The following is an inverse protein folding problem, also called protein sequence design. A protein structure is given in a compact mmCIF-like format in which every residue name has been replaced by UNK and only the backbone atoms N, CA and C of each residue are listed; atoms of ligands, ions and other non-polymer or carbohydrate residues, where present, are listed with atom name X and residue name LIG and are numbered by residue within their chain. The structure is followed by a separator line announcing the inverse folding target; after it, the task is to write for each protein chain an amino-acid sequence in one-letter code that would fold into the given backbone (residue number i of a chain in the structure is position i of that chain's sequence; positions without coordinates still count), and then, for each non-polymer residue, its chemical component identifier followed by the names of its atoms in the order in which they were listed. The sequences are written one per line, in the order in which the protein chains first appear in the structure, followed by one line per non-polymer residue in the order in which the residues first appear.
data_IF_963821055155
#
_entry.id   IF_963821055155
#
_cell.length_a   1.000
_cell.length_b   1.000
_cell.length_c   1.000
_cell.angle_alpha   90.00
_cell.angle_beta   90.00
_cell.angle_gamma   90.00
#
_symmetry.space_group_name_H-M   'P 1'
#
loop_
_entity.id
_entity.type
_entity.pdbx_description
1 polymer ?
#
# COMPACT_ATOMS: atom_id res chain seq x y z
N UNK A 1 -3.95 -1.26 22.38
CA UNK A 1 -2.60 -1.92 22.28
C UNK A 1 -3.34 -2.48 20.84
N UNK A 2 -2.17 -1.76 19.67
CA UNK A 2 -2.28 -1.96 18.67
C UNK A 2 -2.31 -3.33 17.60
N UNK A 3 -2.14 -3.82 16.73
CA UNK A 3 -2.23 -5.36 16.35
C UNK A 3 -0.64 -5.59 15.99
N UNK A 4 0.37 -4.72 15.96
CA UNK A 4 1.67 -5.62 15.90
C UNK A 4 1.89 -5.56 17.47
N UNK A 5 1.90 -4.87 18.45
CA UNK A 5 1.51 -5.21 20.25
C UNK A 5 1.04 -6.57 20.50
N UNK A 6 0.21 -6.54 19.76
CA UNK A 6 -1.02 -7.75 19.77
C UNK A 6 -0.31 -8.76 19.27
N UNK A 7 0.64 -8.91 17.91
CA UNK A 7 0.96 -10.09 17.44
C UNK A 7 2.23 -10.66 18.58
N UNK A 8 2.99 -9.33 18.78
CA UNK A 8 4.46 -9.36 19.45
C UNK A 8 3.97 -10.39 21.17
N UNK A 9 2.72 -10.20 21.60
CA UNK A 9 2.27 -10.79 22.62
C UNK A 9 1.92 -12.80 22.19
N UNK A 10 1.33 -12.97 20.95
CA UNK A 10 1.47 -14.17 21.05
C UNK A 10 2.96 -15.26 21.17
N UNK A 11 4.16 -14.65 21.02
CA UNK A 11 5.38 -15.07 21.07
C UNK A 11 5.47 -16.44 20.63
N UNK A 12 5.82 -17.61 20.77
CA UNK A 12 5.93 -18.72 20.50
C UNK A 12 4.73 -19.12 19.26
N UNK A 13 2.96 -18.58 19.54
CA UNK A 13 2.20 -19.09 18.89
C UNK A 13 2.44 -18.24 17.47
N UNK A 14 2.87 -17.22 17.15
CA UNK A 14 3.77 -16.73 15.88
C UNK A 14 4.09 -17.47 14.75
N UNK A 15 4.56 -18.84 15.42
CA UNK A 15 5.20 -19.84 14.32
C UNK A 15 4.00 -20.91 14.21
N UNK A 16 2.85 -21.47 14.78
CA UNK A 16 1.70 -21.44 14.37
C UNK A 16 0.62 -21.07 13.55
N UNK A 17 0.50 -19.78 13.72
CA UNK A 17 -0.26 -18.65 13.21
C UNK A 17 0.22 -18.57 11.75
N UNK A 18 1.97 -18.12 11.38
CA UNK A 18 1.95 -17.35 10.24
C UNK A 18 2.01 -19.29 9.25
N UNK A 19 2.78 -20.18 10.12
CA UNK A 19 2.17 -21.43 9.44
C UNK A 19 1.17 -21.92 8.78
N UNK A 20 -0.22 -21.67 9.43
CA UNK A 20 -1.45 -21.99 8.95
C UNK A 20 -1.53 -20.94 7.92
N UNK A 21 -1.41 -19.92 8.00
CA UNK A 21 -1.67 -18.68 6.57
C UNK A 21 -0.76 -18.98 5.58
N UNK A 22 0.42 -18.54 5.91
CA UNK A 22 1.67 -19.28 4.62
C UNK A 22 1.20 -20.95 4.17
N UNK A 23 0.88 -21.85 4.64
CA UNK A 23 0.25 -22.88 4.39
C UNK A 23 -1.40 -22.91 3.02
N UNK A 24 -2.32 -21.66 3.56
CA UNK A 24 -2.96 -21.05 2.80
C UNK A 24 -2.68 -19.95 1.90
N UNK A 25 -1.18 -19.74 1.46
CA UNK A 25 -0.63 -18.91 0.68
C UNK A 25 -0.70 -17.57 0.95
N UNK A 26 -1.09 -17.57 2.15
CA UNK A 26 -1.27 -16.18 3.16
C UNK A 26 0.23 -15.38 3.51
N UNK A 27 0.34 -13.90 3.57
CA UNK A 27 1.53 -13.88 4.05
C UNK A 27 1.10 -12.83 4.99
N UNK A 28 1.90 -12.99 6.51
CA UNK A 28 1.11 -12.10 7.45
C UNK A 28 2.42 -10.68 7.70
N UNK A 29 2.44 -9.80 7.55
CA UNK A 29 3.24 -8.25 7.61
C UNK A 29 2.61 -7.59 8.47
N UNK A 30 3.52 -6.72 9.09
CA UNK A 30 3.52 -5.38 9.66
C UNK A 30 3.23 -4.26 8.71
N UNK A 31 2.67 -3.60 8.87
CA UNK A 31 2.81 -2.06 8.66
C UNK A 31 3.55 -1.18 9.63
N UNK A 32 4.10 -0.42 9.14
CA UNK A 32 4.83 0.42 9.81
C UNK A 32 4.17 2.01 9.53
N UNK A 33 4.34 2.94 10.30
CA UNK A 33 4.21 4.07 10.09
C UNK A 33 2.13 4.32 9.73
N UNK A 34 2.00 4.93 9.06
CA UNK A 34 0.75 5.60 8.54
C UNK A 34 0.32 7.16 9.31
N UNK A 35 -1.26 7.46 9.33
CA UNK A 35 -1.78 9.04 9.37
C UNK A 35 -1.76 9.42 10.78
N UNK A 36 -1.05 8.94 11.74
CA UNK A 36 -0.60 9.22 12.79
C UNK A 36 0.34 10.51 13.30
N UNK A 37 0.02 11.30 14.28
CA UNK A 37 0.49 12.42 14.46
C UNK A 37 2.10 12.83 14.04
N UNK A 38 2.67 11.57 14.70
CA UNK A 38 3.75 11.33 14.71
C UNK A 38 5.06 11.00 13.35
N UNK A 39 4.09 9.64 13.08
CA UNK A 39 4.28 9.20 11.74
C UNK A 39 4.16 10.00 10.64
N UNK A 40 2.89 11.11 10.20
CA UNK A 40 3.08 11.93 9.70
C UNK A 40 4.36 13.15 9.81
N UNK A 41 5.19 13.20 10.62
CA UNK A 41 6.23 13.89 10.59
C UNK A 41 7.53 12.88 10.49
N UNK A 42 7.58 12.00 9.97
CA UNK A 42 8.78 10.93 10.61
C UNK A 42 10.00 11.39 10.36
N UNK A 43 10.14 12.07 8.75
CA UNK A 43 11.54 12.47 8.28
C UNK A 43 11.74 13.07 9.35
N UNK A 44 11.43 14.12 9.77
CA UNK A 44 11.73 15.39 10.79
C UNK A 44 12.40 14.62 12.32
N UNK A 45 11.39 13.87 12.67
CA UNK A 45 11.95 13.02 13.77
C UNK A 45 12.66 12.52 13.67
N UNK A 46 13.15 11.19 12.87
CA UNK A 46 14.40 10.20 12.26
C UNK A 46 15.05 10.60 11.48
N UNK A 47 16.13 11.41 11.64
CA UNK A 47 17.37 11.20 11.34
C UNK A 47 18.22 10.47 10.37
N UNK A 48 17.97 9.54 10.72
CA UNK A 48 19.10 7.71 10.18
C UNK A 48 17.70 6.87 10.08
N UNK A 49 17.02 7.25 8.47
CA UNK A 49 16.39 6.11 8.30
C UNK A 49 17.04 4.72 8.15
N UNK A 50 18.12 4.64 8.12
CA UNK A 50 18.53 3.49 7.80
C UNK A 50 18.82 2.32 8.97
N UNK A 51 19.26 3.41 9.94
CA UNK A 51 19.28 2.67 11.78
C UNK A 51 17.82 1.93 11.71
N UNK A 52 16.89 3.11 11.34
CA UNK A 52 15.47 2.86 11.93
C UNK A 52 14.67 1.48 10.61
N UNK A 53 15.30 1.38 9.18
CA UNK A 53 14.66 0.38 8.58
C UNK A 53 15.79 -1.08 9.13
N UNK A 54 16.99 -0.71 9.66
CA UNK A 54 17.21 -2.63 10.13
C UNK A 54 16.83 -3.02 11.74
N UNK A 55 16.55 -1.51 12.14
CA UNK A 55 15.72 -2.23 13.87
C UNK A 55 14.43 -2.91 13.00
N UNK A 56 13.84 -2.66 12.61
CA UNK A 56 12.71 -2.42 11.63
C UNK A 56 12.40 -4.05 11.24
N UNK A 57 13.30 -4.26 10.27
CA UNK A 57 14.23 -5.96 9.91
C UNK A 57 14.31 -6.19 10.84
N UNK A 58 15.18 -6.18 11.81
CA UNK A 58 15.55 -7.12 12.85
C UNK A 58 13.86 -7.68 13.94
N UNK A 59 13.23 -6.36 14.12
CA UNK A 59 11.72 -7.35 14.58
C UNK A 59 11.15 -8.21 14.07
N UNK A 60 10.68 -7.35 12.91
CA UNK A 60 10.01 -8.28 11.68
C UNK A 60 10.95 -9.99 11.84
N UNK A 61 12.33 -10.35 11.56
CA UNK A 61 12.75 -11.57 11.91
C UNK A 61 12.16 -12.26 13.33
N UNK A 62 12.32 -11.30 14.19
CA UNK A 62 12.07 -11.66 15.88
C UNK A 62 10.68 -12.24 15.85
N UNK A 63 9.84 -11.66 15.35
CA UNK A 63 8.61 -11.66 15.53
C UNK A 63 8.10 -12.33 14.53
N UNK A 64 9.03 -13.35 13.39
CA UNK A 64 8.37 -14.08 12.55
C UNK A 64 7.37 -13.68 11.90
N UNK A 65 7.24 -12.31 11.03
CA UNK A 65 7.14 -12.07 9.82
C UNK A 65 7.16 -12.44 8.64
N UNK A 66 6.59 -12.38 7.66
CA UNK A 66 6.39 -12.40 6.26
C UNK A 66 7.10 -10.79 5.52
N UNK A 67 7.04 -9.80 6.20
CA UNK A 67 7.51 -8.96 5.43
C UNK A 67 6.82 -7.32 6.02
N UNK A 68 7.44 -6.25 5.45
CA UNK A 68 6.75 -5.07 5.76
C UNK A 68 5.86 -4.22 4.78
N UNK A 69 5.18 -3.70 5.15
CA UNK A 69 3.97 -2.44 4.24
C UNK A 69 4.59 -1.50 5.09
N UNK A 70 5.15 -0.30 4.41
CA UNK A 70 5.49 0.86 4.31
C UNK A 70 4.17 1.69 4.40
N UNK A 71 3.97 2.35 5.57
CA UNK A 71 2.95 3.48 4.95
C UNK A 71 3.42 4.78 5.27
N UNK A 72 4.03 5.33 4.35
CA UNK A 72 4.64 7.20 4.55
C UNK A 72 3.54 8.34 4.52
N UNK A 73 3.36 9.06 5.84
CA UNK A 73 2.60 9.65 5.09
C UNK A 73 2.67 11.09 5.73
N UNK A 74 4.25 11.22 5.57
CA UNK A 74 4.91 12.56 5.84
C UNK A 74 4.54 13.62 4.14
N UNK A 75 3.56 14.33 4.08
CA UNK A 75 3.24 14.77 3.09
C UNK A 75 3.96 16.39 2.97
N UNK A 76 4.75 16.84 4.00
CA UNK A 76 4.96 18.31 4.68
C UNK A 76 6.63 17.65 3.79
N UNK A 77 7.12 17.08 4.32
CA UNK A 77 8.66 15.89 3.74
C UNK A 77 8.86 16.27 2.77
N UNK A 78 7.42 15.70 1.80
CA UNK A 78 7.52 15.31 0.15
C UNK A 78 7.43 16.67 -0.16
N UNK A 79 6.51 17.59 0.01
CA UNK A 79 6.40 18.64 -0.58
C UNK A 79 8.01 19.72 -0.37
N UNK A 80 8.67 19.60 0.83
CA UNK A 80 9.57 20.24 1.09
C UNK A 80 10.89 19.56 0.30
N UNK A 81 10.84 18.47 -0.18
CA UNK A 81 11.69 17.91 -1.04
C UNK A 81 12.52 16.74 -0.19
N UNK A 82 12.51 16.73 1.39
CA UNK A 82 13.27 15.83 2.08
C UNK A 82 12.64 14.61 2.02
N UNK A 83 11.57 14.17 1.74
CA UNK A 83 10.73 13.48 1.07
C UNK A 83 11.22 12.11 1.29
N UNK A 84 11.48 11.96 -0.37
CA UNK A 84 12.34 10.84 -1.31
C UNK A 84 13.46 10.87 -0.63
N UNK A 85 14.31 11.76 -0.61
CA UNK A 85 15.60 10.99 -0.39
C UNK A 85 16.06 10.52 1.44
N UNK A 86 15.41 10.32 1.92
CA UNK A 86 14.57 9.97 3.41
C UNK A 86 13.83 8.29 2.66
N UNK A 87 12.71 8.29 2.04
CA UNK A 87 12.32 7.17 1.54
C UNK A 87 12.93 5.96 0.94
N UNK A 88 14.29 6.67 -0.15
CA UNK A 88 14.89 6.10 -0.62
C UNK A 88 15.89 5.39 0.11
N UNK A 89 16.60 6.44 1.16
CA UNK A 89 17.79 5.67 1.99
C UNK A 89 16.93 4.76 2.85
N UNK A 90 15.59 4.80 3.21
CA UNK A 90 14.86 3.54 4.45
C UNK A 90 14.83 2.48 3.61
N UNK A 91 14.22 2.53 2.24
CA UNK A 91 13.89 1.31 1.76
C UNK A 91 15.02 0.68 1.27
N UNK A 92 16.13 0.85 1.13
CA UNK A 92 17.56 0.19 0.61
C UNK A 92 17.71 -0.54 1.53
N UNK A 93 18.14 0.12 3.07
CA UNK A 93 18.27 -0.60 3.86
C UNK A 93 17.34 -1.33 4.65
N UNK A 94 16.07 -0.72 4.74
CA UNK A 94 15.32 -2.07 4.45
C UNK A 94 14.91 -3.48 3.52
N UNK A 95 14.97 -3.30 2.35
CA UNK A 95 15.40 -4.28 1.54
C UNK A 95 16.50 -4.87 1.71
N UNK A 96 18.20 -4.23 2.36
CA UNK A 96 18.89 -5.28 2.70
C UNK A 96 18.73 -6.24 3.58
N UNK A 97 17.81 -5.73 5.16
CA UNK A 97 17.66 -6.08 6.87
C UNK A 97 17.04 -7.28 6.38
N UNK A 98 15.76 -7.18 4.73
CA UNK A 98 14.42 -8.25 4.45
C UNK A 98 14.82 -8.58 2.84
N UNK A 99 15.92 -9.63 2.26
CA UNK A 99 15.97 -9.75 1.34
C UNK A 99 14.99 -10.47 0.37
N UNK A 100 14.77 -10.07 -0.90
CA UNK A 100 13.77 -10.55 -1.50
C UNK A 100 13.74 -12.31 -2.33
N UNK A 101 13.33 -13.31 -2.40
CA UNK A 101 12.40 -13.58 -2.61
C UNK A 101 11.81 -13.80 -0.84
N UNK A 102 12.44 -14.18 0.20
CA UNK A 102 12.45 -14.56 1.37
C UNK A 102 11.09 -13.37 2.05
N UNK A 103 11.47 -11.92 1.83
CA UNK A 103 10.11 -11.19 2.74
C UNK A 103 9.64 -10.27 1.62
N UNK A 104 8.51 -10.07 1.78
CA UNK A 104 7.60 -9.17 0.72
C UNK A 104 8.00 -7.51 1.80
N UNK A 105 8.05 -6.50 0.82
CA UNK A 105 8.04 -5.14 0.90
C UNK A 105 7.02 -4.47 -0.18
N UNK A 106 5.67 -4.27 0.94
CA UNK A 106 4.86 -3.22 0.20
C UNK A 106 4.91 -2.09 0.59
N UNK A 107 4.14 -1.16 0.05
CA UNK A 107 4.12 0.63 0.25
C UNK A 107 2.71 0.89 -0.20
N UNK A 108 2.50 1.39 0.85
CA UNK A 108 1.00 1.76 0.97
C UNK A 108 0.81 3.59 0.64
N UNK A 109 0.46 4.11 -0.20
CA UNK A 109 0.34 5.50 -0.65
C UNK A 109 -0.62 6.21 -1.10
N UNK A 110 -1.20 7.48 -0.90
CA UNK A 110 -2.13 7.72 -1.38
C UNK A 110 -1.91 8.63 -3.08
N UNK A 111 -2.87 7.95 -3.62
CA UNK A 111 -2.92 8.02 -5.30
C UNK A 111 -2.05 9.86 -5.81
N UNK A 112 -2.06 10.67 -4.74
CA UNK A 112 -1.64 12.27 -4.77
C UNK A 112 -0.34 12.03 -4.70
N UNK A 113 0.39 11.32 -4.05
CA UNK A 113 2.10 10.90 -3.84
C UNK A 113 2.42 10.52 -5.39
N UNK A 114 1.77 9.91 -6.29
CA UNK A 114 2.23 9.30 -7.19
C UNK A 114 2.11 9.91 -8.61
N UNK A 115 1.75 11.51 -8.20
CA UNK A 115 1.40 12.28 -9.54
C UNK A 115 1.98 13.61 -9.00
N UNK A 116 2.29 14.79 -10.33
CA UNK A 116 3.10 15.89 -9.99
C UNK A 116 2.25 16.94 -9.35
N UNK A 117 1.85 16.44 -7.86
CA UNK A 117 1.31 17.42 -6.99
C UNK A 117 2.69 17.95 -6.32
N UNK A 118 3.52 17.27 -5.91
CA UNK A 118 4.88 17.54 -5.14
C UNK A 118 5.60 18.17 -5.83
N UNK A 119 6.50 18.92 -5.41
CA UNK A 119 7.84 19.57 -5.68
C UNK A 119 8.60 18.43 -6.20
N UNK A 120 8.69 19.12 -7.47
CA UNK A 120 9.76 18.25 -8.30
C UNK A 120 8.87 17.50 -9.86
N UNK A 121 7.37 17.89 -9.67
CA UNK A 121 6.70 17.90 -10.96
C UNK A 121 6.49 16.66 -11.65
N UNK A 122 6.82 15.53 -11.11
CA UNK A 122 7.01 14.32 -12.17
C UNK A 122 6.17 13.11 -10.50
N UNK A 123 5.42 13.50 -9.54
CA UNK A 123 5.33 12.77 -8.50
C UNK A 123 6.61 12.35 -7.21
N UNK A 124 5.70 12.51 -5.97
CA UNK A 124 7.28 11.78 -5.07
C UNK A 124 7.74 10.22 -5.45
N UNK A 125 6.69 9.48 -5.14
CA UNK A 125 6.63 8.56 -5.44
C UNK A 125 6.88 7.79 -7.02
N UNK A 126 6.89 8.68 -7.90
CA UNK A 126 7.86 7.99 -8.97
C UNK A 126 9.12 8.16 -8.97
N UNK A 127 9.26 9.13 -8.30
CA UNK A 127 10.74 9.38 -8.37
C UNK A 127 11.13 8.25 -7.22
N UNK A 128 10.50 7.98 -6.40
CA UNK A 128 11.03 7.04 -5.27
C UNK A 128 11.15 5.90 -6.20
N UNK A 129 9.98 5.19 -7.01
CA UNK A 129 10.38 3.78 -8.13
C UNK A 129 11.32 3.95 -8.86
N UNK A 130 11.56 4.95 -9.52
CA UNK A 130 12.84 5.36 -10.51
C UNK A 130 14.41 4.75 -9.83
N UNK A 131 14.18 5.00 -8.52
CA UNK A 131 15.53 4.81 -7.25
C UNK A 131 15.39 3.51 -6.64
N UNK A 132 14.39 3.01 -6.28
CA UNK A 132 14.29 2.24 -5.82
C UNK A 132 13.20 1.02 -5.87
N UNK A 133 12.66 1.45 -6.81
CA UNK A 133 11.30 0.13 -7.24
C UNK A 133 11.82 -0.96 -7.42
N UNK A 134 12.29 -1.58 -7.51
CA UNK A 134 13.31 -2.70 -7.82
C UNK A 134 13.50 -3.77 -6.53
N UNK A 135 13.06 -2.60 -5.35
CA UNK A 135 13.43 -3.39 -4.17
C UNK A 135 11.85 -3.59 -3.64
N UNK A 136 10.79 -2.88 -4.30
CA UNK A 136 9.21 -2.85 -3.39
C UNK A 136 8.86 -3.66 -4.34
N UNK A 137 7.89 -4.86 -3.59
CA UNK A 137 7.36 -5.84 -4.57
C UNK A 137 5.70 -5.38 -5.36
N UNK A 138 5.06 -4.38 -4.55
CA UNK A 138 4.23 -3.89 -4.72
C UNK A 138 3.52 -2.11 -4.02
N UNK A 139 2.81 -1.32 -4.72
CA UNK A 139 2.45 -0.54 -4.16
C UNK A 139 0.90 -0.34 -3.81
N UNK A 140 0.07 -0.78 -2.76
CA UNK A 140 -1.52 -0.69 -2.19
C UNK A 140 -1.90 1.43 -2.54
N UNK A 141 -2.30 1.31 -3.20
CA UNK A 141 -2.96 2.88 -3.56
C UNK A 141 -4.14 3.12 -3.13
N UNK A 142 -4.43 3.81 -1.87
CA UNK A 142 -5.24 4.75 -1.18
C UNK A 142 -6.05 5.39 -2.60
N UNK A 143 -7.05 5.15 -2.97
CA UNK A 143 -8.18 5.22 -3.66
C UNK A 143 -9.48 5.78 -3.20
N UNK A 144 -9.19 6.62 -2.44
CA UNK A 144 -10.34 7.53 -0.96
C UNK A 144 -10.01 8.13 -0.14
N UNK A 145 -10.95 9.00 0.48
CA UNK A 145 -10.36 10.69 1.53
C UNK A 145 -10.32 11.28 0.30
N UNK A 146 -10.64 11.06 -0.99
CA UNK A 146 -10.31 12.69 -1.98
C UNK A 146 -11.56 13.65 -2.09
N UNK A 147 -12.39 13.36 -1.76
CA UNK A 147 -13.97 13.84 -2.27
C UNK A 147 -14.92 12.84 -2.44
N UNK A 148 -16.02 13.25 -2.87
CA UNK A 148 -17.31 12.06 -2.44
C UNK A 148 -17.50 11.59 -3.76
N UNK A 149 -16.54 11.76 -5.01
CA UNK A 149 -17.32 11.40 -6.19
C UNK A 149 -15.78 11.30 -6.89
N UNK A 150 -14.85 11.08 -6.46
CA UNK A 150 -13.39 10.56 -6.53
C UNK A 150 -13.08 9.40 -6.62
N UNK A 151 -12.54 8.44 -7.68
CA UNK A 151 -13.30 6.99 -8.01
C UNK A 151 -13.49 6.29 -7.84
N UNK A 152 -15.27 6.33 -7.66
CA UNK A 152 -16.39 6.15 -7.10
C UNK A 152 -16.87 5.06 -8.55
N UNK A 153 -16.62 5.07 -9.97
CA UNK A 153 -16.93 4.65 -10.87
C UNK A 153 -16.06 3.72 -11.45
N UNK A 154 -15.95 2.65 -12.24
CA UNK A 154 -14.96 1.68 -12.58
C UNK A 154 -13.77 2.44 -13.39
N UNK A 155 -14.75 3.56 -14.48
CA UNK A 155 -14.01 4.53 -15.43
C UNK A 155 -12.88 5.77 -14.44
N UNK A 156 -13.25 6.30 -13.62
CA UNK A 156 -13.04 7.21 -12.68
C UNK A 156 -11.55 6.37 -11.63
N UNK A 157 -12.13 5.17 -11.59
CA UNK A 157 -11.10 4.51 -11.28
C UNK A 157 -9.61 4.05 -12.02
N UNK A 158 -10.30 3.23 -13.73
CA UNK A 158 -8.68 3.11 -13.84
C UNK A 158 -8.80 3.60 -15.19
N UNK A 159 -9.49 4.89 -15.85
CA UNK A 159 -8.84 4.98 -16.96
C UNK A 159 -8.62 6.51 -16.85
N UNK A 160 -9.73 6.94 -16.22
CA UNK A 160 -9.50 8.71 -16.11
C UNK A 160 -9.95 9.57 -14.60
N UNK A 161 -8.87 9.78 -14.03
CA UNK A 161 -8.86 10.38 -13.44
C UNK A 161 -9.47 12.36 -13.38
N UNK A 162 -10.43 12.42 -12.30
CA UNK A 162 -10.97 14.02 -12.66
C UNK A 162 -10.52 14.69 -12.87
N UNK A 163 -10.06 16.54 -12.93
CA UNK A 163 -9.18 17.80 -13.25
C UNK A 163 -8.86 17.81 -11.95
N UNK A 164 -9.72 17.55 -10.75
CA UNK A 164 -9.16 17.90 -9.42
C UNK A 164 -7.64 17.21 -9.03
N UNK A 165 -7.73 15.99 -9.29
CA UNK A 165 -6.54 14.95 -9.10
C UNK A 165 -6.47 14.33 -10.88
N UNK A 166 -5.87 15.20 -11.94
CA UNK A 166 -5.20 14.67 -12.86
C UNK A 166 -4.15 13.29 -12.80
N UNK A 167 -4.18 12.22 -13.98
CA UNK A 167 -3.24 11.14 -13.89
C UNK A 167 -3.19 10.37 -13.29
N UNK A 168 -4.35 10.27 -12.31
CA UNK A 168 -4.18 9.48 -11.29
C UNK A 168 -5.03 7.88 -11.04
N UNK A 169 -5.70 8.02 -11.91
CA UNK A 169 -6.24 6.52 -12.37
C UNK A 169 -5.57 5.49 -12.22
N UNK A 170 -5.67 4.28 -12.59
CA UNK A 170 -4.91 3.23 -12.27
C UNK A 170 -3.87 3.03 -13.47
N UNK A 171 -4.77 2.94 -14.92
CA UNK A 171 -4.02 3.38 -15.83
C UNK A 171 -3.17 4.25 -16.63
N UNK A 172 -3.28 5.41 -15.58
CA UNK A 172 -2.51 6.56 -16.12
C UNK A 172 -1.24 6.50 -15.26
N UNK A 173 -1.28 6.10 -13.84
CA UNK A 173 0.05 6.03 -12.64
C UNK A 173 0.56 4.69 -13.31
N UNK A 174 0.00 3.92 -14.60
CA UNK A 174 0.75 2.96 -15.23
C UNK A 174 1.36 3.75 -16.30
N UNK A 175 1.00 4.08 -16.95
CA UNK A 175 1.66 5.23 -18.10
C UNK A 175 2.49 6.15 -17.87
N UNK A 176 2.94 6.43 -16.14
CA UNK A 176 3.52 7.39 -15.77
C UNK A 176 4.81 6.72 -15.45
N UNK A 177 4.86 5.20 -15.29
CA UNK A 177 5.75 4.24 -15.58
C UNK A 177 5.90 2.93 -14.43
N UNK A 178 4.85 3.21 -13.17
CA UNK A 178 5.20 2.04 -12.23
C UNK A 178 4.36 0.71 -13.02
N UNK A 179 5.05 -0.28 -13.12
CA UNK A 179 5.04 -1.53 -13.34
C UNK A 179 3.50 -2.09 -13.11
N UNK A 180 2.68 -2.54 -14.17
CA UNK A 180 1.04 -2.88 -13.74
C UNK A 180 1.23 -3.69 -12.61
N UNK A 181 1.57 -4.86 -13.05
CA UNK A 181 1.85 -5.74 -11.11
C UNK A 181 2.00 -5.45 -10.31
N UNK A 182 2.82 -3.97 -10.32
CA UNK A 182 3.22 -3.41 -8.86
C UNK A 182 1.18 -2.50 -8.66
N UNK A 183 0.67 -2.19 -9.46
CA UNK A 183 -0.62 -1.55 -8.46
C UNK A 183 -1.54 -2.04 -8.05
N UNK A 184 -1.78 -1.99 -6.51
CA UNK A 184 -3.03 -2.56 -6.58
C UNK A 184 -3.73 -1.47 -5.91
N UNK A 185 -5.10 -1.85 -6.26
CA UNK A 185 -6.23 -1.07 -5.65
C UNK A 185 -6.94 -0.64 -4.68
N UNK A 186 -6.32 0.47 -3.62
CA UNK A 186 -7.01 -0.18 -1.96
C UNK A 186 -8.37 0.97 -2.22
N UNK A 187 -9.01 0.21 -1.26
CA UNK A 187 -10.58 0.69 -0.90
C UNK A 187 -10.92 0.82 0.38
N UNK A 188 -11.78 1.22 0.87
CA UNK A 188 -12.22 1.10 1.38
C UNK A 188 -13.61 0.39 1.57
N UNK A 189 -14.01 -0.96 2.86
CA UNK A 189 -14.97 -1.74 2.69
C UNK A 189 -16.24 -0.72 2.95
N UNK A 190 -15.99 0.13 3.96
CA UNK A 190 -17.60 0.40 4.32
C UNK A 190 -16.85 2.01 4.36
N UNK A 191 -18.34 2.95 4.75
CA UNK A 191 -18.35 4.08 4.95
C UNK A 191 -17.60 4.62 6.99
N UNK A 192 -17.52 3.57 7.50
CA UNK A 192 -16.67 3.77 8.57
C UNK A 192 -15.38 3.41 8.52
N UNK A 193 -14.44 2.86 7.59
CA UNK A 193 -13.25 2.91 7.46
C UNK A 193 -12.65 4.15 6.96
N UNK A 194 -13.28 4.90 5.94
CA UNK A 194 -12.84 6.03 5.17
C UNK A 194 -14.27 7.07 4.94
N UNK A 195 -13.96 8.38 4.88
CA UNK A 195 -15.25 9.20 4.65
C UNK A 195 -15.90 9.31 3.40
N UNK A 196 -14.80 8.81 2.48
CA UNK A 196 -15.45 9.16 0.50
C UNK A 196 -14.76 8.00 0.01
N UNK A 197 -14.90 7.81 -1.06
CA UNK A 197 -13.92 6.63 -2.09
C UNK A 197 -14.49 5.68 -1.96
N UNK A 198 -15.66 4.85 -1.11
CA UNK A 198 -16.54 3.27 -0.95
C UNK A 198 -17.05 2.87 -2.34
N UNK A 199 -17.04 1.74 -2.91
CA UNK A 199 -17.65 1.33 -3.68
C UNK A 199 -18.32 -0.11 -3.38
N UNK A 200 -19.56 -0.23 -3.56
CA UNK A 200 -20.07 -1.09 -4.00
C UNK A 200 -19.77 -3.01 -4.05
N UNK A 201 -19.16 -3.48 -3.54
CA UNK A 201 -18.01 -4.70 -3.38
C UNK A 201 -18.33 -5.32 -5.19
N UNK A 202 -19.43 -5.10 -5.37
CA UNK A 202 -19.84 -6.01 -6.45
C UNK A 202 -19.59 -5.52 -7.85
N UNK A 203 -20.18 -4.29 -7.99
CA UNK A 203 -19.42 -3.12 -8.80
C UNK A 203 -17.88 -3.07 -8.86
N UNK A 204 -17.17 -2.95 -7.70
CA UNK A 204 -15.34 -3.59 -7.85
C UNK A 204 -15.03 -4.38 -8.43
N UNK A 205 -15.81 -5.49 -8.05
CA UNK A 205 -15.51 -7.07 -8.69
C UNK A 205 -15.34 -6.80 -10.46
N UNK A 206 -16.64 -5.83 -10.44
CA UNK A 206 -16.71 -5.77 -12.12
C UNK A 206 -15.20 -5.15 -12.74
N UNK A 207 -15.18 -3.44 -11.94
CA UNK A 207 -14.29 -2.89 -12.79
C UNK A 207 -12.41 -3.64 -12.29
N UNK A 208 -12.38 -4.77 -10.94
CA UNK A 208 -11.54 -5.50 -11.24
C UNK A 208 -11.20 -6.57 -12.06
N UNK A 209 -11.98 -6.99 -12.73
CA UNK A 209 -12.05 -7.73 -13.62
C UNK A 209 -12.15 -7.14 -15.37
N UNK A 210 -12.60 -5.88 -15.98
CA UNK A 210 -12.48 -5.03 -16.88
C UNK A 210 -10.78 -5.09 -16.71
N UNK A 211 -10.17 -4.42 -15.41
CA UNK A 211 -8.99 -4.18 -15.19
C UNK A 211 -7.72 -5.62 -16.03
N UNK A 212 -8.43 -6.94 -15.64
CA UNK A 212 -7.73 -7.90 -15.53
C UNK A 212 -7.42 -8.32 -16.96
N UNK A 213 -9.08 -7.89 -17.65
CA UNK A 213 -9.35 -7.93 -18.89
C UNK A 213 -8.06 -7.11 -19.91
N UNK A 214 -7.40 -6.16 -19.46
CA UNK A 214 -6.33 -5.00 -20.42
C UNK A 214 -5.34 -5.14 -19.53
N UNK A 215 -4.99 -6.24 -18.79
CA UNK A 215 -3.43 -7.24 -18.43
C UNK A 215 -3.07 -6.66 -17.32
N UNK A 216 -3.78 -5.81 -16.57
CA UNK A 216 -3.42 -5.70 -14.83
C UNK A 216 -3.46 -6.75 -14.23
N UNK A 217 -2.30 -7.03 -13.15
CA UNK A 217 -2.58 -7.94 -12.10
C UNK A 217 -2.21 -7.85 -10.68
N UNK A 218 -2.50 -6.40 -10.33
CA UNK A 218 -1.93 -6.04 -9.23
C UNK A 218 -2.87 -6.25 -8.03
N UNK A 219 -4.22 -6.46 -7.84
CA UNK A 219 -5.55 -6.86 -7.24
C UNK A 219 -5.79 -5.52 -6.50
N UNK A 220 -6.38 -6.26 -5.13
CA UNK A 220 -6.97 -5.03 -3.91
C UNK A 220 -6.42 -5.20 -2.92
N UNK A 221 -6.24 -3.38 -2.17
CA UNK A 221 -5.95 -3.70 -0.95
C UNK A 221 -7.06 -2.99 -0.25
N UNK A 222 -7.95 -3.54 0.85
CA UNK A 222 -8.69 -3.42 1.42
C UNK A 222 -8.08 -2.08 2.64
N UNK A 223 -8.75 -1.52 3.18
CA UNK A 223 -8.91 -0.32 4.75
C UNK A 223 -10.55 -0.32 5.43
N UNK A 224 -10.61 -0.97 5.99
CA UNK A 224 -9.82 -1.85 7.07
C UNK A 224 -10.63 -3.10 7.79
N UNK A 225 -9.76 -4.35 8.09
CA UNK A 225 -10.46 -5.30 8.96
C UNK A 225 -10.68 -4.86 10.26
N UNK A 226 -11.79 -5.14 10.95
CA UNK A 226 -12.90 -6.16 10.66
C UNK A 226 -14.23 -5.70 9.71
N UNK A 227 -14.25 -4.95 9.10
CA UNK A 227 -15.27 -4.44 8.32
C UNK A 227 -14.88 -5.08 6.54
N UNK A 228 -13.70 -4.99 6.44
CA UNK A 228 -12.94 -5.27 5.12
C UNK A 228 -12.55 -7.08 5.25
N UNK A 229 -14.16 -7.55 5.54
CA UNK A 229 -13.92 -9.43 6.18
C UNK A 229 -13.73 -10.12 4.83
N UNK A 230 -13.86 -11.24 5.03
CA UNK A 230 -13.83 -12.74 4.22
C UNK A 230 -14.82 -12.33 3.41
N UNK A 231 -16.18 -11.76 3.23
CA UNK A 231 -17.61 -12.31 2.41
C UNK A 231 -17.44 -10.43 1.46
N UNK A 232 -16.66 -9.59 2.10
CA UNK A 232 -16.42 -8.26 0.99
C UNK A 232 -15.00 -9.07 0.15
N UNK A 233 -14.40 -9.45 0.46
CA UNK A 233 -12.67 -9.83 -0.02
C UNK A 233 -13.56 -11.33 -0.80
N UNK A 234 -14.07 -11.83 -0.38
CA UNK A 234 -15.09 -13.07 -1.36
C UNK A 234 -15.71 -12.28 -2.23
N UNK A 235 -16.66 -11.18 -2.23
CA UNK A 235 -17.35 -10.82 -3.47
C UNK A 235 -16.69 -9.74 -3.97
N UNK A 236 -15.54 -9.02 -4.05
CA UNK A 236 -14.38 -8.03 -4.73
C UNK A 236 -13.55 -9.24 -5.41
N UNK A 237 -12.87 -10.18 -4.88
CA UNK A 237 -12.65 -11.60 -6.09
C UNK A 237 -13.55 -12.06 -6.78
N UNK A 238 -14.89 -12.04 -6.82
CA UNK A 238 -15.83 -13.35 -7.28
C UNK A 238 -15.34 -13.05 -9.03
N UNK A 239 -15.16 -12.01 -9.30
CA UNK A 239 -15.36 -11.77 -11.46
C UNK A 239 -13.68 -12.19 -11.57
N UNK A 240 -12.71 -11.51 -10.72
CA UNK A 240 -11.33 -11.72 -11.20
C UNK A 240 -10.40 -12.69 -10.65
N UNK A 241 -10.66 -13.03 -9.36
CA UNK A 241 -9.39 -14.11 -8.70
C UNK A 241 -10.34 -14.78 -7.71
N UNK A 242 -11.93 -15.87 -8.22
CA UNK A 242 -12.86 -16.45 -7.69
C UNK A 242 -11.94 -16.98 -6.65
N UNK A 243 -12.09 -17.06 -5.28
CA UNK A 243 -11.78 -18.03 -4.54
C UNK A 243 -12.60 -19.47 -4.15
N UNK A 244 -11.91 -20.39 -4.32
CA UNK A 244 -12.99 -21.66 -4.41
C UNK A 244 -13.30 -22.13 -2.89
#
# INVERSE_FOLDING_TARGET
MDSAQWWEKQGAKQQQIKKSYNDAGIKIIVSVFGGGADEMKITSLVNDPAGLANKIGDWVKANNLDGVDVDYEDFNALNGGTGVPWIVTFQKALRSALPSPQYVISHTRTFIMLVGLFKGGNGAYIDVHKQVGDGIDWYNIQFYNAGPDEYTTCDSLLNKSSSQYPNTSLFEIVGAGIPQNKVVLGKPATTKDAQQGNMDADVLAGCLETAKGKGWSGGVMAWAYPNADASWVSTVRSKSWPVS
#
